data_IF_967901915419
#
_entry.id   IF_967901915419
#
_cell.length_a   1.000
_cell.length_b   1.000
_cell.length_c   1.000
_cell.angle_alpha   90.00
_cell.angle_beta   90.00
_cell.angle_gamma   90.00
#
_symmetry.space_group_name_H-M   'P 1'
#
loop_
_entity.id
_entity.type
_entity.pdbx_description
1 polymer ?
#
# COMPACT_ATOMS: atom_id res chain seq x y z
N UNK A 1 3.89 10.99 17.82
CA UNK A 1 2.92 9.90 17.73
C UNK A 1 1.40 10.06 18.81
N UNK A 2 0.67 10.61 18.30
CA UNK A 2 -0.57 10.56 19.41
C UNK A 2 -1.17 9.18 19.50
N UNK A 3 -2.03 9.29 20.60
CA UNK A 3 -2.51 8.46 21.37
C UNK A 3 -3.42 7.39 20.61
N UNK A 4 -3.98 7.63 19.64
CA UNK A 4 -4.98 6.67 18.45
C UNK A 4 -3.95 6.05 18.03
N UNK A 5 -2.47 6.28 17.23
CA UNK A 5 -1.56 5.21 16.58
C UNK A 5 -0.88 4.65 18.16
N UNK A 6 -0.70 5.18 18.35
CA UNK A 6 -0.38 4.11 20.08
C UNK A 6 -1.22 3.17 20.45
N UNK A 7 -2.68 3.13 20.21
CA UNK A 7 -3.42 2.05 20.39
C UNK A 7 -3.78 1.36 19.17
N UNK A 8 -3.57 1.52 18.06
CA UNK A 8 -3.85 1.03 16.67
C UNK A 8 -2.15 0.11 17.31
N UNK A 9 -1.35 0.81 17.48
CA UNK A 9 -0.12 -0.71 17.80
C UNK A 9 0.38 -1.41 18.67
N UNK A 10 -0.61 -1.19 19.69
CA UNK A 10 -0.96 -2.47 20.20
C UNK A 10 -1.91 -3.42 19.92
N UNK A 11 -3.17 -2.94 19.31
CA UNK A 11 -3.90 -3.82 18.47
C UNK A 11 -2.72 -5.01 17.80
N UNK A 12 -2.32 -4.28 16.59
CA UNK A 12 -1.64 -5.27 16.19
C UNK A 12 -1.05 -6.41 16.34
N UNK A 13 -0.63 -6.10 17.86
CA UNK A 13 0.06 -6.85 18.29
C UNK A 13 -0.74 -8.03 18.94
N UNK A 14 -1.98 -8.04 19.31
CA UNK A 14 -3.14 -8.83 19.57
C UNK A 14 -3.60 -9.17 18.21
N UNK A 15 -3.67 -8.37 17.58
CA UNK A 15 -4.49 -9.15 16.06
C UNK A 15 -3.18 -9.83 15.26
N UNK A 16 -3.75 -11.29 15.28
CA UNK A 16 -3.05 -11.76 14.00
C UNK A 16 -2.48 -11.23 12.55
N UNK A 17 -1.54 -11.19 12.45
CA UNK A 17 -0.73 -10.31 11.16
C UNK A 17 -2.04 -11.47 9.70
N UNK A 18 -2.47 -11.99 9.54
CA UNK A 18 -3.14 -12.93 8.54
C UNK A 18 -4.82 -11.85 9.02
N UNK A 19 -5.41 -11.39 9.88
CA UNK A 19 -6.55 -10.80 10.04
C UNK A 19 -6.36 -9.19 9.65
N UNK A 20 -5.10 -8.59 9.48
CA UNK A 20 -4.18 -7.22 8.90
C UNK A 20 -4.57 -7.72 7.85
N UNK A 21 -3.57 -8.44 7.15
CA UNK A 21 -3.90 -8.85 6.04
C UNK A 21 -4.85 -9.00 4.83
N UNK A 22 -6.13 -9.36 5.77
CA UNK A 22 -7.33 -9.81 4.92
C UNK A 22 -8.02 -8.82 4.67
N UNK A 23 -7.65 -7.62 5.90
CA UNK A 23 -8.57 -6.12 5.62
C UNK A 23 -8.08 -5.57 4.95
N UNK A 24 -6.52 -5.31 4.70
CA UNK A 24 -5.78 -4.82 3.80
C UNK A 24 -5.80 -5.44 2.32
N UNK A 25 -5.86 -6.53 2.14
CA UNK A 25 -6.04 -6.72 0.61
C UNK A 25 -7.62 -6.91 0.59
N UNK A 26 -8.70 -6.77 1.32
CA UNK A 26 -10.19 -6.34 0.62
C UNK A 26 -10.38 -5.18 0.46
N UNK A 27 -9.75 -4.15 0.85
CA UNK A 27 -9.83 -2.68 0.93
C UNK A 27 -8.69 -2.55 -0.54
N UNK A 28 -7.91 -3.21 -0.57
CA UNK A 28 -7.15 -3.26 -2.35
C UNK A 28 -7.89 -3.85 -3.23
N UNK A 29 -8.66 -4.63 -2.94
CA UNK A 29 -9.96 -5.40 -4.03
C UNK A 29 -11.28 -3.98 -4.10
N UNK A 30 -11.38 -3.73 -3.26
CA UNK A 30 -12.07 -2.68 -3.68
C UNK A 30 -12.08 -1.69 -4.39
N UNK A 31 -10.99 -1.01 -4.08
CA UNK A 31 -10.40 -0.26 -4.81
C UNK A 31 -10.06 -0.65 -6.42
N UNK A 32 -9.65 -1.99 -6.58
CA UNK A 32 -9.22 -2.54 -8.11
C UNK A 32 -10.90 -2.49 -8.86
N UNK A 33 -11.78 -2.84 -7.76
CA UNK A 33 -13.31 -2.98 -8.56
C UNK A 33 -13.87 -1.35 -9.27
N UNK A 34 -13.41 -0.59 -8.18
CA UNK A 34 -13.92 1.03 -8.94
C UNK A 34 -12.50 1.04 -9.96
N UNK A 35 -11.78 0.39 -10.45
CA UNK A 35 -10.81 0.80 -11.77
C UNK A 35 -9.90 1.46 -11.26
N UNK A 36 -9.61 2.39 -9.80
CA UNK A 36 -8.80 2.67 -9.46
C UNK A 36 -7.21 2.06 -9.60
N UNK A 37 -7.29 1.00 -8.85
CA UNK A 37 -6.07 -0.11 -9.09
C UNK A 37 -6.23 -1.06 -10.16
N UNK A 38 -5.40 -0.86 -11.39
CA UNK A 38 -5.67 -1.98 -12.56
C UNK A 38 -3.85 -2.44 -12.16
N UNK A 39 -3.57 -3.28 -11.34
CA UNK A 39 -2.50 -3.85 -11.64
C UNK A 39 -2.36 -4.95 -13.32
N UNK A 40 -0.54 -4.28 -12.85
CA UNK A 40 -0.30 -4.60 -14.29
C UNK A 40 0.20 -6.23 -14.14
N UNK A 41 0.45 -6.72 -15.46
CA UNK A 41 0.62 -8.63 -15.05
C UNK A 41 1.91 -8.98 -14.72
N UNK A 42 2.75 -7.48 -14.67
CA UNK A 42 4.25 -8.25 -13.68
C UNK A 42 4.30 -8.36 -12.70
N UNK A 43 3.24 -7.95 -11.84
CA UNK A 43 3.07 -8.27 -10.68
C UNK A 43 2.22 -9.49 -10.27
N UNK A 44 1.52 -9.92 -11.31
CA UNK A 44 0.71 -11.34 -11.15
C UNK A 44 1.97 -12.56 -10.53
N UNK A 45 1.79 -13.59 -9.39
CA UNK A 45 2.05 -14.19 -8.31
C UNK A 45 3.14 -14.00 -7.38
N UNK A 46 3.35 -12.53 -7.49
CA UNK A 46 4.30 -11.69 -6.41
C UNK A 46 3.93 -11.24 -5.33
N UNK A 47 4.80 -11.47 -3.92
CA UNK A 47 4.53 -11.24 -2.92
C UNK A 47 4.60 -10.07 -2.36
N UNK A 48 4.00 -9.26 -2.00
CA UNK A 48 4.14 -7.82 -1.43
C UNK A 48 3.63 -7.55 -0.07
N UNK A 49 4.51 -6.74 0.84
CA UNK A 49 4.48 -6.24 2.48
C UNK A 49 3.73 -4.98 2.61
N UNK A 50 3.30 -4.42 2.89
CA UNK A 50 2.95 -2.81 3.58
C UNK A 50 3.30 -2.24 4.65
N UNK A 51 3.85 -1.61 5.08
CA UNK A 51 4.61 -1.52 6.38
C UNK A 51 3.94 0.06 7.10
N UNK A 52 3.35 0.03 7.69
CA UNK A 52 2.71 1.83 8.25
C UNK A 52 3.78 1.88 9.70
N UNK A 53 4.68 2.53 9.66
CA UNK A 53 5.75 2.60 10.49
C UNK A 53 5.18 3.54 11.55
N UNK A 54 4.38 4.21 11.72
CA UNK A 54 4.02 4.91 12.51
C UNK A 54 2.60 4.20 13.78
N UNK A 55 2.14 2.95 12.73
CA UNK A 55 1.33 2.15 13.42
C UNK A 55 1.44 1.08 13.75
N UNK A 56 3.02 0.56 13.41
CA UNK A 56 3.52 -0.50 13.51
C UNK A 56 2.66 -1.90 13.08
N UNK A 57 1.70 -1.41 11.64
CA UNK A 57 1.60 -2.48 11.37
C UNK A 57 1.93 -3.10 9.75
N UNK A 58 2.48 -4.31 9.76
CA UNK A 58 2.47 -4.96 8.20
C UNK A 58 1.62 -5.66 8.07
N UNK A 59 1.17 -5.68 6.67
CA UNK A 59 0.23 -6.24 6.22
C UNK A 59 0.98 -7.53 4.50
N UNK A 60 0.67 -8.15 4.86
CA UNK A 60 1.75 -9.41 3.55
C UNK A 60 0.08 -9.69 2.02
N UNK A 61 0.39 -9.91 1.30
CA UNK A 61 -0.53 -9.74 0.23
C UNK A 61 -0.08 -10.45 -1.33
N UNK A 62 -1.02 -10.95 -1.78
CA UNK A 62 -0.24 -11.35 -3.11
C UNK A 62 -1.44 -10.77 -4.20
N UNK A 63 -1.12 -10.89 -5.64
CA UNK A 63 -1.91 -10.76 -6.59
C UNK A 63 -2.14 -11.71 -7.67
N UNK A 64 -3.52 -12.59 -7.87
CA UNK A 64 -3.25 -13.51 -8.62
C UNK A 64 -4.91 -13.43 -9.02
N UNK A 65 -4.79 -13.40 -10.62
CA UNK A 65 -5.52 -13.36 -11.38
C UNK A 65 -6.21 -11.50 -11.26
N UNK A 66 -5.46 -10.82 -11.37
CA UNK A 66 -5.97 -9.46 -11.24
C UNK A 66 -6.68 -9.09 -9.99
N UNK A 67 -6.78 -9.73 -8.72
CA UNK A 67 -7.15 -10.30 -7.39
C UNK A 67 -5.70 -9.82 -6.54
N UNK A 68 -6.22 -8.99 -5.56
CA UNK A 68 -4.80 -8.78 -4.28
C UNK A 68 -6.15 -9.78 -3.52
N UNK A 69 -5.04 -10.70 -2.35
CA UNK A 69 -5.07 -11.76 -1.84
C UNK A 69 -4.50 -12.02 -0.12
N UNK A 70 -5.15 -11.62 0.64
CA UNK A 70 -3.52 -11.66 2.03
C UNK A 70 -2.72 -13.25 2.02
N UNK A 71 -1.44 -12.80 2.33
CA UNK A 71 -0.78 -13.97 2.60
C UNK A 71 -0.38 -14.33 4.04
N UNK A 72 -0.33 -15.54 4.33
CA UNK A 72 0.28 -15.75 5.68
C UNK A 72 1.69 -15.82 6.28
N UNK A 73 2.46 -15.45 5.17
CA UNK A 73 3.92 -16.08 5.14
C UNK A 73 4.60 -14.66 5.64
N UNK A 74 5.89 -14.57 5.94
CA UNK A 74 6.74 -13.24 6.53
C UNK A 74 7.66 -13.38 4.81
N UNK A 75 8.24 -13.99 4.31
CA UNK A 75 8.80 -13.46 3.13
C UNK A 75 7.76 -12.90 2.00
N UNK A 76 8.18 -12.28 1.34
CA UNK A 76 8.01 -11.66 0.23
C UNK A 76 8.88 -11.24 -1.01
N UNK A 77 8.47 -10.57 -1.70
CA UNK A 77 9.25 -10.20 -3.26
C UNK A 77 9.62 -8.37 -2.94
N UNK A 78 8.48 -8.12 -2.47
CA UNK A 78 8.72 -6.71 -2.33
C UNK A 78 7.77 -6.23 -0.74
N UNK A 79 8.61 -5.20 -0.62
CA UNK A 79 7.85 -4.15 0.82
C UNK A 79 7.96 -3.10 0.68
N UNK A 80 6.84 -2.27 0.99
CA UNK A 80 6.68 -0.56 0.72
C UNK A 80 6.70 -0.71 2.46
N UNK A 81 7.30 0.82 2.59
CA UNK A 81 7.01 0.67 3.96
C UNK A 81 6.98 2.40 3.93
N UNK A 82 6.05 3.27 4.91
CA UNK A 82 6.22 4.75 4.98
C UNK A 82 4.87 5.34 6.30
N UNK A 83 4.84 6.01 6.85
CA UNK A 83 4.33 6.41 7.41
C UNK A 83 2.41 6.24 7.02
N UNK A 84 1.61 6.30 7.52
CA UNK A 84 -0.21 6.34 7.28
C UNK A 84 -0.12 7.67 6.88
N UNK A 85 0.33 8.97 6.97
CA UNK A 85 0.28 10.13 6.08
C UNK A 85 0.64 10.36 5.24
N UNK A 86 1.79 9.43 4.58
CA UNK A 86 2.48 9.41 3.51
C UNK A 86 1.66 8.27 2.52
N UNK A 87 1.27 7.27 3.22
CA UNK A 87 0.02 6.36 2.42
C UNK A 87 -0.93 6.79 1.87
N UNK A 88 -1.39 7.57 2.55
CA UNK A 88 -2.73 8.67 2.57
C UNK A 88 -2.73 9.38 1.27
N UNK A 89 -1.30 9.97 1.33
CA UNK A 89 -1.01 11.19 0.68
C UNK A 89 -0.69 10.63 -1.02
N UNK A 90 0.04 9.47 -1.16
CA UNK A 90 -0.10 8.87 -1.94
C UNK A 90 -1.35 8.02 -2.61
N UNK A 91 -2.36 7.86 -1.97
CA UNK A 91 -3.34 7.41 -2.28
C UNK A 91 -4.11 8.13 -2.89
N UNK A 92 -4.41 9.66 -2.20
CA UNK A 92 -4.96 11.01 -2.92
C UNK A 92 -4.58 11.55 -3.63
N UNK A 93 -3.19 11.06 -4.18
CA UNK A 93 -2.31 11.84 -4.64
C UNK A 93 -1.76 13.27 -4.95
N UNK A 94 -1.98 13.57 -3.24
CA UNK A 94 -1.21 14.43 -2.91
C UNK A 94 0.51 14.77 -3.22
N UNK A 95 1.36 13.41 -3.01
CA UNK A 95 1.99 13.16 -3.29
C UNK A 95 2.13 12.44 -3.83
N UNK A 96 3.61 12.23 -4.92
CA UNK A 96 3.44 10.56 -5.95
C UNK A 96 4.58 10.30 -5.47
N UNK A 97 4.74 8.72 -5.64
CA UNK A 97 5.36 7.44 -5.35
C UNK A 97 6.81 7.97 -5.00
N UNK A 98 7.20 8.38 -6.73
CA UNK A 98 8.69 8.93 -7.01
C UNK A 98 9.05 9.74 -6.01
N UNK A 99 7.99 10.71 -5.63
CA UNK A 99 8.81 12.24 -4.68
C UNK A 99 8.90 11.58 -3.47
N UNK A 100 8.26 10.73 -3.10
CA UNK A 100 8.09 10.30 -1.55
C UNK A 100 9.30 9.20 -1.39
N UNK A 101 9.63 8.69 -2.50
CA UNK A 101 11.13 7.51 -2.24
C UNK A 101 12.19 8.64 -2.60
N UNK A 102 12.09 9.50 -3.02
CA UNK A 102 13.26 10.67 -3.28
C UNK A 102 13.56 10.89 -1.73
N UNK A 103 12.63 11.14 -1.38
CA UNK A 103 12.33 11.90 0.13
C UNK A 103 12.93 11.26 1.04
N UNK A 104 12.71 10.08 1.16
CA UNK A 104 13.21 9.17 2.14
C UNK A 104 11.77 8.81 2.66
N UNK A 105 11.02 9.37 2.51
CA UNK A 105 9.21 8.83 3.43
C UNK A 105 8.59 7.42 2.74
N UNK A 106 8.65 7.33 1.44
CA UNK A 106 8.15 5.79 1.25
C UNK A 106 9.69 5.27 0.91
N UNK A 107 10.25 4.11 1.63
CA UNK A 107 11.09 2.98 1.22
C UNK A 107 10.63 1.67 0.59
N UNK A 108 11.28 1.47 -0.30
CA UNK A 108 11.27 0.20 -1.32
C UNK A 108 12.37 -0.61 -0.70
N UNK A 109 12.07 -1.85 -0.58
CA UNK A 109 12.94 -2.89 -0.57
C UNK A 109 12.51 -4.21 -0.93
N UNK A 110 13.30 -4.79 -1.26
CA UNK A 110 13.33 -6.24 -2.09
C UNK A 110 13.99 -6.48 -3.37
N UNK A 111 12.88 -6.98 -4.34
CA UNK A 111 13.36 -6.88 -5.86
C UNK A 111 13.21 -5.41 -6.72
N UNK A 112 14.84 -5.05 -7.11
CA UNK A 112 14.71 -3.70 -7.47
C UNK A 112 14.03 -3.42 -8.50
N UNK A 113 13.91 -4.68 -9.46
CA UNK A 113 13.28 -4.16 -11.04
C UNK A 113 11.68 -4.38 -10.39
N UNK A 114 11.14 -4.84 -9.68
CA UNK A 114 9.76 -4.97 -9.32
C UNK A 114 9.12 -4.10 -8.40
N UNK A 115 10.39 -3.04 -7.76
CA UNK A 115 10.17 -1.48 -6.74
C UNK A 115 10.24 -0.45 -8.27
N UNK A 116 10.61 -0.77 -8.97
CA UNK A 116 10.58 0.12 -10.01
C UNK A 116 9.10 0.13 -10.87
N UNK A 117 8.49 -0.92 -11.11
CA UNK A 117 7.37 -1.38 -11.70
C UNK A 117 6.26 -0.84 -10.98
N UNK A 118 6.43 -1.24 -9.62
CA UNK A 118 5.17 -0.49 -8.26
C UNK A 118 4.97 0.55 -8.30
N UNK A 119 6.99 1.17 -8.15
CA UNK A 119 6.28 2.92 -7.98
C UNK A 119 5.70 3.55 -9.53
N UNK A 120 6.48 2.76 -10.55
CA UNK A 120 5.75 3.40 -11.75
C UNK A 120 4.24 2.96 -11.93
N UNK A 121 3.88 2.20 -11.52
CA UNK A 121 2.37 1.80 -11.33
C UNK A 121 1.91 2.81 -10.45
N UNK A 122 1.54 2.91 -9.56
CA UNK A 122 1.47 4.01 -8.98
C UNK A 122 1.03 5.13 -8.86
N UNK A 123 2.37 5.97 -9.72
CA UNK A 123 2.16 6.72 -10.30
C UNK A 123 1.19 7.37 -11.71
N UNK A 124 0.89 6.20 -12.37
CA UNK A 124 0.60 6.18 -13.17
C UNK A 124 -1.22 6.27 -13.08
N UNK A 125 -1.20 4.98 -11.72
CA UNK A 125 -2.74 5.12 -11.35
C UNK A 125 -3.24 5.92 -11.56
N UNK A 126 -4.76 6.26 -12.27
CA UNK A 126 -6.00 7.22 -12.03
C UNK A 126 -6.50 6.70 -10.79
N UNK A 127 -7.20 8.03 -10.22
CA UNK A 127 -7.18 7.87 -8.67
C UNK A 127 -9.17 8.40 -9.20
N UNK A 128 -9.96 7.61 -8.35
CA UNK A 128 -11.41 8.47 -8.59
C UNK A 128 -11.40 9.99 -8.22
N UNK A 129 -12.33 10.76 -8.48
CA UNK A 129 -12.46 11.94 -8.72
C UNK A 129 -12.83 12.34 -6.71
N UNK A 130 -13.93 11.80 -6.27
CA UNK A 130 -13.52 11.78 -4.76
C UNK A 130 -12.44 11.53 -3.70
N UNK A 131 -11.27 10.73 -4.50
CA UNK A 131 -10.03 10.75 -3.49
C UNK A 131 -8.70 11.98 -3.69
N UNK A 132 -9.62 12.94 -4.90
CA UNK A 132 -8.81 13.95 -5.52
C UNK A 132 -8.75 15.08 -4.09
N UNK A 133 -7.92 15.45 -3.70
CA UNK A 133 -7.74 16.79 -2.80
C UNK A 133 -8.91 18.42 -3.72
N UNK A 134 -9.52 18.66 -3.10
CA UNK A 134 -10.68 19.58 -3.28
C UNK A 134 -10.33 20.42 -4.22
N UNK A 135 -8.86 21.07 -3.45
CA UNK A 135 -8.28 22.41 -4.30
C UNK A 135 -7.63 22.08 -5.35
N UNK A 136 -7.55 20.69 -5.94
CA UNK A 136 -7.13 20.47 -7.29
C UNK A 136 -8.31 20.23 -8.52
N UNK A 137 -9.48 20.59 -8.30
CA UNK A 137 -10.72 19.91 -9.02
C UNK A 137 -11.16 21.24 -9.60
N UNK A 138 -10.52 21.96 -9.76
CA UNK A 138 -10.58 23.36 -10.44
C UNK A 138 -10.67 23.70 -11.75
#
# INVERSE_FOLDING_TARGET
MNRFSAVLARLDRVLPAPLVSAHFALGLEIARYLKWLLPPVEIEGKRFAIKVDDLGLRSCFTCRRGRFRPLWTTEVDLQLGASLGDFLALVRGTSDADTLFFQRRLRIAGDTELGLIVKNWLDATERPSWLRPTGLTL
#
